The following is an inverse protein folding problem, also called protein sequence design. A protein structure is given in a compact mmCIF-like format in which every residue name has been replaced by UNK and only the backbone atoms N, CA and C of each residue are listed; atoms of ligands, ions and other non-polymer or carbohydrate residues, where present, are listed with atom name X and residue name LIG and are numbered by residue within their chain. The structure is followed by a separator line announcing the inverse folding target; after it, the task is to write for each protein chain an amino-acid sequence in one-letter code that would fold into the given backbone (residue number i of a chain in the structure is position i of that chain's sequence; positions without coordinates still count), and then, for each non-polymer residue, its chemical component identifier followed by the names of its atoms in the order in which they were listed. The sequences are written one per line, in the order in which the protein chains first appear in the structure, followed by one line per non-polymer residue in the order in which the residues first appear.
data_IF_761309935645
#
_entry.id   IF_761309935645
#
_cell.length_a   1.000
_cell.length_b   1.000
_cell.length_c   1.000
_cell.angle_alpha   90.00
_cell.angle_beta   90.00
_cell.angle_gamma   90.00
#
_symmetry.space_group_name_H-M   'P 1'
#
loop_
_entity.id
_entity.type
_entity.pdbx_description
1 polymer ?
#
# COMPACT_ATOMS: atom_id res chain seq x y z
N UNK A 1 -23.95 63.35 -26.75
CA UNK A 1 -25.64 62.79 -26.45
C UNK A 1 -25.15 61.43 -25.17
N UNK A 2 -25.59 62.17 -23.89
CA UNK A 2 -25.18 61.30 -22.77
C UNK A 2 -27.05 60.24 -22.90
N UNK A 3 -26.64 59.28 -23.01
CA UNK A 3 -27.85 57.92 -22.89
C UNK A 3 -28.76 58.84 -21.35
N UNK A 4 -30.30 58.17 -21.00
CA UNK A 4 -30.92 58.29 -20.27
C UNK A 4 -30.61 56.53 -19.60
N UNK A 5 -30.52 56.60 -18.22
CA UNK A 5 -30.31 55.15 -17.69
C UNK A 5 -31.77 54.81 -18.12
N UNK A 6 -31.65 53.09 -18.36
CA UNK A 6 -32.55 52.26 -18.45
C UNK A 6 -33.41 52.31 -17.15
N UNK A 7 -34.88 51.59 -17.02
CA UNK A 7 -35.48 51.46 -15.92
C UNK A 7 -35.20 50.87 -14.94
N UNK A 8 -34.18 49.58 -14.90
CA UNK A 8 -33.70 48.96 -13.59
C UNK A 8 -32.89 49.56 -13.43
N UNK A 9 -31.79 50.17 -13.81
CA UNK A 9 -30.97 51.59 -13.11
C UNK A 9 -31.54 52.33 -12.04
N UNK A 10 -32.72 52.83 -12.92
CA UNK A 10 -33.37 53.75 -11.98
C UNK A 10 -34.57 53.09 -10.53
N UNK A 11 -34.43 51.84 -10.81
CA UNK A 11 -35.15 51.09 -9.73
C UNK A 11 -34.10 50.83 -8.63
N UNK A 12 -32.47 50.33 -9.30
CA UNK A 12 -31.75 50.34 -7.94
C UNK A 12 -31.21 51.81 -7.45
N UNK A 13 -31.27 52.63 -8.24
CA UNK A 13 -31.04 53.97 -7.34
C UNK A 13 -32.09 54.21 -6.17
N UNK A 14 -33.38 54.17 -6.75
CA UNK A 14 -34.07 54.53 -5.62
C UNK A 14 -34.51 53.41 -4.66
N UNK A 15 -34.44 51.90 -3.99
CA UNK A 15 -33.89 51.49 -3.23
C UNK A 15 -32.64 51.50 -2.40
N UNK A 16 -31.22 52.39 -3.08
CA UNK A 16 -30.21 52.84 -1.99
C UNK A 16 -30.54 54.31 -1.64
N UNK A 17 -31.31 55.41 -2.29
CA UNK A 17 -32.20 56.38 -1.79
C UNK A 17 -32.93 55.91 -0.43
N UNK A 18 -33.86 55.25 -0.58
CA UNK A 18 -35.24 54.57 0.34
C UNK A 18 -33.98 54.17 1.55
N UNK A 19 -32.93 53.29 1.34
CA UNK A 19 -32.36 52.46 2.16
C UNK A 19 -31.72 53.39 3.06
N UNK A 20 -31.02 54.73 2.36
CA UNK A 20 -30.09 55.48 2.90
C UNK A 20 -30.63 56.76 4.01
N UNK A 21 -32.27 57.13 3.48
CA UNK A 21 -33.40 57.83 3.91
C UNK A 21 -33.57 57.42 5.12
N UNK A 22 -33.60 56.16 5.46
CA UNK A 22 -33.96 55.12 6.65
C UNK A 22 -32.82 54.98 8.20
N UNK A 23 -31.67 55.30 7.42
CA UNK A 23 -30.36 55.55 7.95
C UNK A 23 -30.52 56.61 9.47
N UNK A 24 -30.85 58.14 9.11
CA UNK A 24 -30.59 58.84 10.29
C UNK A 24 -31.94 58.48 11.15
N UNK A 25 -33.09 57.99 10.50
CA UNK A 25 -34.60 58.08 10.88
C UNK A 25 -34.29 57.09 12.66
N UNK A 26 -33.48 55.95 12.40
CA UNK A 26 -33.46 54.72 12.72
C UNK A 26 -32.20 54.11 13.54
N UNK A 27 -31.68 55.56 13.49
CA UNK A 27 -29.76 55.40 13.99
C UNK A 27 -29.11 53.98 14.51
N UNK A 28 -29.61 53.99 15.76
CA UNK A 28 -30.10 52.42 16.47
C UNK A 28 -29.64 50.97 15.93
N UNK A 29 -30.94 50.66 15.00
CA UNK A 29 -31.23 49.42 14.56
C UNK A 29 -30.50 49.57 13.18
N UNK A 30 -29.32 50.52 12.56
CA UNK A 30 -28.80 50.71 11.39
C UNK A 30 -27.58 50.43 11.87
N UNK A 31 -27.01 50.85 13.08
CA UNK A 31 -26.04 50.02 13.69
C UNK A 31 -25.82 48.57 13.95
N UNK A 32 -27.29 48.63 14.20
CA UNK A 32 -27.35 46.78 14.86
C UNK A 32 -26.96 45.92 13.19
N UNK A 33 -27.99 46.64 12.23
CA UNK A 33 -27.58 45.94 11.44
C UNK A 33 -25.77 45.62 10.67
N UNK A 34 -25.35 47.11 10.78
CA UNK A 34 -24.04 46.67 10.04
C UNK A 34 -23.21 45.78 11.24
N UNK A 35 -22.99 45.89 12.38
CA UNK A 35 -21.93 44.81 13.02
C UNK A 35 -22.87 43.47 12.67
N UNK A 36 -24.13 42.95 12.68
CA UNK A 36 -24.79 41.41 12.46
C UNK A 36 -23.99 41.42 11.07
N UNK A 37 -24.54 41.89 9.95
CA UNK A 37 -23.21 41.82 8.69
C UNK A 37 -21.81 41.81 9.01
N UNK A 38 -21.04 42.31 9.34
CA UNK A 38 -19.83 41.90 10.04
C UNK A 38 -19.62 40.97 10.75
N UNK A 39 -20.28 40.59 11.90
CA UNK A 39 -20.11 39.52 12.33
C UNK A 39 -20.16 38.36 11.17
N UNK A 40 -21.63 38.34 10.53
CA UNK A 40 -21.83 36.91 9.47
C UNK A 40 -20.21 37.21 8.21
N UNK A 41 -19.96 38.10 8.01
CA UNK A 41 -18.73 38.35 7.30
C UNK A 41 -17.26 37.38 7.97
N UNK A 42 -17.31 37.68 9.26
CA UNK A 42 -16.31 37.22 9.85
C UNK A 42 -16.08 35.73 10.25
N UNK A 43 -17.55 35.14 10.28
CA UNK A 43 -18.10 33.85 10.48
C UNK A 43 -18.01 33.26 9.55
N UNK A 44 -18.10 33.32 7.85
CA UNK A 44 -17.84 33.13 6.96
C UNK A 44 -16.56 32.61 6.51
N UNK A 45 -15.74 33.86 6.48
CA UNK A 45 -14.26 33.41 6.53
C UNK A 45 -13.40 32.83 7.45
N UNK A 46 -14.12 32.46 8.63
CA UNK A 46 -13.46 31.35 9.60
C UNK A 46 -13.93 29.26 8.96
N UNK A 47 -15.12 29.85 8.21
CA UNK A 47 -15.84 28.36 7.82
C UNK A 47 -15.56 27.84 6.18
N UNK A 48 -14.63 28.59 5.60
CA UNK A 48 -13.90 28.35 4.71
C UNK A 48 -12.83 27.15 4.80
N UNK A 49 -13.25 26.27 4.82
CA UNK A 49 -11.50 25.63 4.96
C UNK A 49 -10.26 25.87 4.02
N UNK A 50 -9.50 26.14 4.76
CA UNK A 50 -8.14 26.27 4.23
C UNK A 50 -8.14 25.14 3.10
N UNK A 51 -8.29 25.60 1.89
CA UNK A 51 -8.12 24.00 1.17
C UNK A 51 -6.39 23.85 1.31
N UNK A 52 -5.93 23.06 1.97
CA UNK A 52 -4.40 22.36 1.56
C UNK A 52 -4.37 21.96 0.30
N UNK A 53 -4.14 23.05 -0.44
CA UNK A 53 -4.09 22.61 -2.08
C UNK A 53 -2.99 21.64 -2.37
N UNK A 54 -3.25 20.82 -1.68
CA UNK A 54 -2.00 19.64 -2.11
C UNK A 54 -1.01 20.11 -3.13
N UNK A 55 -0.06 20.51 -2.94
CA UNK A 55 0.85 20.65 -3.82
C UNK A 55 1.00 18.51 -4.73
N UNK A 56 0.07 19.10 -6.06
CA UNK A 56 0.95 17.99 -6.58
C UNK A 56 1.96 17.71 -6.93
N UNK A 57 2.39 16.79 -5.82
CA UNK A 57 3.83 16.53 -6.28
C UNK A 57 3.87 16.15 -7.31
N UNK A 58 4.57 16.75 -8.50
CA UNK A 58 4.93 16.59 -10.36
C UNK A 58 5.71 15.57 -9.93
N UNK A 59 5.05 14.46 -10.78
CA UNK A 59 5.38 13.10 -10.42
C UNK A 59 6.58 12.75 -11.25
N UNK A 60 7.85 12.79 -11.29
CA UNK A 60 9.17 12.91 -11.75
C UNK A 60 9.22 11.83 -12.72
N UNK A 61 9.04 12.56 -13.79
CA UNK A 61 8.90 11.62 -15.19
C UNK A 61 9.59 10.28 -14.93
N UNK A 62 9.10 9.54 -14.93
CA UNK A 62 10.04 8.07 -14.84
C UNK A 62 10.44 7.91 -16.04
N UNK A 63 11.62 7.95 -15.85
CA UNK A 63 13.21 7.83 -16.92
C UNK A 63 12.93 5.75 -17.36
N UNK A 64 12.43 5.25 -17.46
CA UNK A 64 12.15 4.12 -17.33
C UNK A 64 11.58 3.97 -18.94
N UNK A 65 12.50 2.94 -19.64
CA UNK A 65 11.46 2.18 -21.21
C UNK A 65 10.37 1.92 -20.43
N UNK A 66 9.40 1.68 -21.35
CA UNK A 66 8.04 1.45 -21.30
C UNK A 66 8.24 -0.61 -21.47
N UNK A 67 7.65 -1.11 -20.99
CA UNK A 67 7.59 -2.54 -21.04
C UNK A 67 7.20 -3.08 -22.37
N UNK A 68 7.88 -3.93 -22.91
CA UNK A 68 7.03 -4.56 -24.22
C UNK A 68 6.21 -5.82 -23.75
N UNK A 69 6.48 -6.31 -22.87
CA UNK A 69 5.37 -7.33 -22.50
C UNK A 69 6.38 -8.25 -21.27
N UNK A 70 5.45 -9.06 -20.59
CA UNK A 70 5.78 -9.91 -19.10
C UNK A 70 6.50 -10.78 -19.73
N UNK A 71 7.44 -11.32 -18.75
CA UNK A 71 8.39 -12.63 -19.11
C UNK A 71 7.99 -13.74 -17.79
N UNK A 72 7.41 -14.66 -18.40
CA UNK A 72 6.98 -16.13 -17.45
C UNK A 72 8.26 -16.22 -16.44
N UNK A 73 7.44 -16.45 -15.10
CA UNK A 73 8.68 -16.90 -14.36
C UNK A 73 8.68 -18.29 -14.44
N UNK A 74 10.11 -19.16 -13.98
CA UNK A 74 10.51 -20.56 -13.44
C UNK A 74 10.61 -21.25 -14.99
N UNK A 75 10.60 -20.17 -15.80
CA UNK A 75 11.03 -21.01 -17.32
C UNK A 75 12.07 -21.39 -17.57
N UNK A 76 13.41 -21.02 -16.81
CA UNK A 76 14.97 -21.10 -17.09
C UNK A 76 15.15 -19.61 -17.50
N UNK A 77 16.49 -19.90 -18.40
CA UNK A 77 17.35 -18.43 -18.12
C UNK A 77 16.37 -18.33 -19.85
N UNK A 78 16.54 -16.74 -20.07
CA UNK A 78 15.88 -16.20 -21.41
C UNK A 78 16.50 -14.92 -21.63
N UNK A 79 17.09 -15.32 -22.93
CA UNK A 79 18.17 -14.04 -23.36
C UNK A 79 16.94 -12.58 -24.00
N UNK A 80 17.58 -11.92 -22.80
CA UNK A 80 16.45 -10.10 -23.16
C UNK A 80 17.07 -9.08 -24.10
N UNK A 81 17.87 -9.38 -23.77
CA UNK A 81 19.07 -8.23 -24.91
C UNK A 81 19.74 -9.00 -25.84
N UNK A 82 20.28 -8.64 -26.90
CA UNK A 82 21.34 -8.59 -27.57
C UNK A 82 22.23 -7.65 -28.87
N UNK A 83 23.23 -7.54 -28.73
CA UNK A 83 24.16 -6.19 -29.55
C UNK A 83 24.98 -7.01 -30.33
N UNK A 84 25.84 -6.57 -31.40
CA UNK A 84 26.99 -6.92 -32.03
C UNK A 84 27.88 -7.27 -30.80
N UNK A 85 28.19 -7.14 -29.59
CA UNK A 85 29.29 -7.61 -28.82
C UNK A 85 29.06 -8.54 -27.38
N UNK A 86 27.80 -8.32 -26.89
CA UNK A 86 27.28 -9.30 -25.98
C UNK A 86 26.11 -9.42 -25.63
N UNK A 87 25.72 -10.26 -25.19
CA UNK A 87 24.12 -11.03 -25.05
C UNK A 87 23.91 -10.90 -23.71
N UNK A 88 22.38 -10.38 -23.08
CA UNK A 88 22.17 -10.53 -21.88
C UNK A 88 20.96 -11.53 -21.65
N UNK A 89 20.95 -11.98 -20.41
CA UNK A 89 20.12 -13.11 -19.89
C UNK A 89 19.99 -12.89 -19.08
N UNK A 90 18.11 -12.92 -18.52
CA UNK A 90 18.11 -13.18 -17.20
C UNK A 90 17.58 -14.54 -16.68
N UNK A 91 17.73 -15.30 -15.52
CA UNK A 91 17.15 -16.64 -14.85
C UNK A 91 16.00 -16.07 -14.35
N UNK A 92 14.87 -16.36 -15.01
CA UNK A 92 13.19 -16.55 -14.75
C UNK A 92 12.78 -16.93 -13.63
N UNK A 93 13.90 -17.14 -12.12
CA UNK A 93 13.78 -17.87 -10.93
C UNK A 93 14.54 -17.30 -9.91
N UNK A 94 15.98 -17.49 -10.22
CA UNK A 94 16.54 -16.56 -9.35
C UNK A 94 16.95 -14.56 -9.57
N UNK A 95 15.98 -14.12 -10.49
CA UNK A 95 16.77 -12.99 -10.97
C UNK A 95 18.03 -12.26 -11.68
N UNK A 96 18.87 -13.55 -11.81
CA UNK A 96 20.64 -13.60 -12.03
C UNK A 96 20.28 -12.98 -13.08
N UNK A 97 20.58 -11.62 -13.49
CA UNK A 97 21.30 -11.19 -14.79
C UNK A 97 22.71 -11.73 -15.21
N UNK A 98 23.15 -12.46 -16.49
CA UNK A 98 23.91 -12.97 -16.81
C UNK A 98 24.52 -11.92 -18.04
N UNK A 99 25.76 -11.72 -18.61
CA UNK A 99 26.07 -10.59 -19.39
C UNK A 99 27.07 -11.82 -20.51
N UNK A 100 27.23 -11.83 -21.57
CA UNK A 100 28.08 -12.47 -22.01
C UNK A 100 28.93 -11.75 -23.30
N UNK A 101 30.49 -11.31 -23.32
CA UNK A 101 30.84 -10.78 -24.25
C UNK A 101 31.01 -12.04 -25.09
N UNK A 102 30.71 -11.76 -26.77
CA UNK A 102 31.14 -12.65 -27.44
C UNK A 102 32.00 -13.00 -28.10
N UNK A 103 33.48 -11.96 -28.10
CA UNK A 103 34.52 -11.86 -28.65
C UNK A 103 35.56 -12.74 -28.05
N UNK A 104 35.64 -12.36 -26.02
CA UNK A 104 36.41 -13.16 -25.17
C UNK A 104 35.25 -14.23 -24.51
N UNK A 105 34.25 -14.30 -24.59
CA UNK A 105 33.66 -15.77 -24.08
C UNK A 105 33.71 -14.95 -22.61
N UNK A 106 34.03 -13.99 -21.66
CA UNK A 106 33.76 -13.17 -20.66
C UNK A 106 32.25 -13.86 -20.36
N UNK A 107 31.87 -13.98 -18.95
CA UNK A 107 30.98 -13.99 -18.75
C UNK A 107 30.63 -13.29 -17.06
N UNK A 108 29.79 -12.29 -16.98
CA UNK A 108 29.45 -11.75 -15.61
C UNK A 108 28.39 -11.46 -15.53
N UNK A 109 27.71 -12.06 -13.69
CA UNK A 109 26.77 -12.68 -13.29
C UNK A 109 26.47 -11.39 -12.45
N UNK A 110 25.39 -10.87 -11.87
CA UNK A 110 24.68 -9.80 -10.84
C UNK A 110 24.89 -10.88 -9.34
N UNK A 111 24.77 -11.90 -9.55
CA UNK A 111 24.44 -12.82 -8.20
C UNK A 111 25.75 -14.00 -8.18
N UNK A 112 26.29 -14.19 -7.16
CA UNK A 112 27.57 -14.99 -7.44
C UNK A 112 26.55 -16.30 -6.87
N UNK A 113 25.81 -16.76 -8.04
CA UNK A 113 25.74 -18.51 -8.13
C UNK A 113 26.53 -19.55 -7.65
N UNK A 114 28.05 -19.29 -8.12
CA UNK A 114 28.68 -19.94 -8.40
C UNK A 114 29.66 -20.23 -7.06
N UNK A 115 29.93 -21.53 -6.23
CA UNK A 115 30.93 -21.84 -5.50
C UNK A 115 30.57 -21.17 -4.00
N UNK A 116 30.35 -20.21 -3.92
CA UNK A 116 30.94 -19.37 -1.99
C UNK A 116 29.65 -19.85 -1.16
N UNK A 117 28.41 -20.55 -0.95
CA UNK A 117 27.37 -20.68 0.27
C UNK A 117 26.96 -21.72 0.27
N UNK A 118 27.07 -22.81 0.17
CA UNK A 118 26.98 -23.75 0.74
C UNK A 118 27.59 -24.29 2.19
N UNK A 119 27.23 -23.97 3.31
CA UNK A 119 27.66 -24.80 4.63
C UNK A 119 27.96 -26.19 4.37
N UNK A 120 29.04 -26.97 4.78
CA UNK A 120 29.36 -28.37 4.65
C UNK A 120 28.06 -28.88 4.91
N UNK A 121 27.30 -28.70 5.96
CA UNK A 121 25.88 -29.23 6.14
C UNK A 121 24.92 -29.09 5.34
N UNK A 122 25.16 -29.04 4.17
CA UNK A 122 24.06 -28.04 3.14
C UNK A 122 22.90 -27.08 3.77
N UNK A 123 23.36 -26.74 4.94
CA UNK A 123 22.62 -25.61 5.41
C UNK A 123 22.60 -24.33 4.92
N UNK A 124 21.62 -23.65 4.45
CA UNK A 124 22.04 -22.36 3.96
C UNK A 124 21.96 -21.11 5.14
N UNK A 125 23.39 -20.54 5.22
CA UNK A 125 23.11 -19.59 6.59
C UNK A 125 22.23 -18.44 6.25
N UNK A 126 21.95 -17.68 7.17
CA UNK A 126 21.40 -16.36 6.95
C UNK A 126 22.28 -15.52 5.82
N UNK A 127 23.86 -15.89 5.68
CA UNK A 127 24.37 -14.88 4.75
C UNK A 127 24.22 -15.46 3.46
N UNK A 128 23.62 -16.33 2.42
CA UNK A 128 23.43 -16.81 1.73
C UNK A 128 22.37 -15.86 1.23
N UNK A 129 21.72 -15.86 1.68
CA UNK A 129 19.99 -14.34 1.19
C UNK A 129 20.58 -13.43 0.91
N UNK A 130 22.22 -12.57 1.65
CA UNK A 130 23.16 -11.81 1.03
C UNK A 130 23.55 -12.15 -0.09
N UNK A 131 24.39 -13.16 -0.51
CA UNK A 131 25.29 -13.07 -1.19
C UNK A 131 23.98 -13.85 -2.96
N UNK A 132 22.49 -13.47 -2.64
CA UNK A 132 22.25 -14.47 -3.78
C UNK A 132 20.71 -13.06 -4.08
N UNK A 133 21.06 -12.25 -3.28
CA UNK A 133 19.86 -10.86 -3.21
C UNK A 133 20.63 -9.98 -4.09
N UNK A 134 20.22 -9.34 -4.93
CA UNK A 134 20.78 -8.11 -6.20
C UNK A 134 20.59 -6.86 -5.27
N UNK A 135 19.95 -6.73 -4.24
CA UNK A 135 20.25 -5.51 -3.01
C UNK A 135 20.27 -6.23 -1.70
N UNK A 136 20.47 -4.94 -0.62
CA UNK A 136 19.75 -4.98 0.66
C UNK A 136 19.23 -3.63 0.82
N UNK A 137 18.53 -3.73 1.86
CA UNK A 137 18.51 -2.15 2.45
C UNK A 137 17.93 -2.46 3.78
N UNK A 138 19.05 -1.21 4.07
CA UNK A 138 18.98 -1.04 5.78
C UNK A 138 18.44 0.14 6.19
N UNK A 139 17.39 -0.26 7.32
CA UNK A 139 16.32 1.03 7.78
C UNK A 139 16.51 0.72 9.19
N UNK A 140 15.61 1.92 9.33
CA UNK A 140 15.45 2.22 11.26
C UNK A 140 13.96 1.39 11.19
N UNK A 141 13.51 0.34 12.38
CA UNK A 141 12.46 0.39 12.46
C UNK A 141 11.62 1.07 13.42
N UNK A 142 10.38 1.25 13.51
CA UNK A 142 8.97 1.26 14.57
C UNK A 142 10.00 2.09 15.91
N UNK A 143 10.48 0.49 16.26
CA UNK A 143 10.95 0.67 17.75
C UNK A 143 12.59 1.14 17.73
N UNK A 144 13.16 1.97 16.62
CA UNK A 144 13.90 2.90 16.95
C UNK A 144 15.60 1.72 16.56
N UNK A 145 15.24 0.62 16.03
CA UNK A 145 16.03 -0.01 15.75
C UNK A 145 16.31 -0.88 14.49
N UNK A 146 17.68 -0.70 13.86
CA UNK A 146 18.08 -0.79 12.93
C UNK A 146 18.10 -2.34 12.16
N UNK A 147 17.64 -2.62 11.06
CA UNK A 147 16.87 -3.84 10.34
C UNK A 147 17.43 -3.64 8.87
N UNK A 148 17.27 -5.04 8.22
CA UNK A 148 17.96 -5.16 6.81
C UNK A 148 17.09 -5.79 6.56
N UNK A 149 16.68 -5.55 5.07
CA UNK A 149 15.51 -6.43 3.84
C UNK A 149 16.08 -6.95 2.91
N UNK A 150 16.34 -8.07 2.36
CA UNK A 150 17.31 -8.13 0.86
C UNK A 150 15.92 -8.76 0.02
N UNK A 151 16.19 -8.15 -1.00
CA UNK A 151 14.99 -9.17 -2.12
C UNK A 151 15.36 -10.55 -2.42
N UNK A 152 16.33 -11.55 -2.00
CA UNK A 152 15.97 -12.63 -1.80
C UNK A 152 14.92 -13.53 -0.84
N UNK A 153 15.23 -12.80 0.36
CA UNK A 153 14.40 -13.78 1.52
C UNK A 153 12.99 -12.85 1.56
N UNK A 154 12.74 -11.64 1.25
CA UNK A 154 11.78 -11.06 1.02
C UNK A 154 10.50 -10.94 -0.26
N UNK A 155 10.96 -11.45 -1.13
CA UNK A 155 11.02 -11.41 -2.36
C UNK A 155 11.20 -12.59 -3.51
N UNK A 156 12.40 -13.16 -3.99
CA UNK A 156 12.85 -13.45 -5.08
C UNK A 156 12.24 -15.26 -4.52
N UNK A 157 12.93 -15.44 -3.15
CA UNK A 157 12.87 -17.25 -2.51
C UNK A 157 11.09 -17.44 -2.85
N UNK A 158 10.20 -16.43 -2.71
CA UNK A 158 8.65 -17.48 -2.68
C UNK A 158 8.26 -16.81 -4.21
N UNK A 159 8.96 -15.93 -5.02
CA UNK A 159 8.75 -15.76 -6.61
C UNK A 159 7.62 -14.39 -6.40
N UNK A 160 7.98 -13.97 -5.42
CA UNK A 160 7.16 -12.72 -5.21
C UNK A 160 7.92 -10.91 -6.20
N UNK A 161 7.65 -11.42 -7.74
CA UNK A 161 8.19 -10.68 -8.65
C UNK A 161 7.37 -10.46 -9.89
N UNK A 162 7.92 -9.28 -10.72
CA UNK A 162 7.17 -9.35 -12.20
C UNK A 162 8.82 -9.08 -12.85
N UNK A 163 9.06 -9.99 -14.44
CA UNK A 163 10.00 -9.98 -14.94
C UNK A 163 9.16 -9.05 -15.96
N UNK A 164 9.64 -7.86 -17.06
CA UNK A 164 9.42 -7.40 -18.11
C UNK A 164 10.24 -7.12 -18.96
N UNK A 165 10.07 -7.47 -20.05
CA UNK A 165 11.40 -7.42 -20.78
C UNK A 165 11.09 -5.77 -21.13
N UNK A 166 12.01 -4.92 -21.78
CA UNK A 166 12.19 -4.12 -22.20
C UNK A 166 13.00 -3.65 -23.63
N UNK A 167 12.85 -2.74 -24.04
CA UNK A 167 13.51 -3.08 -25.72
C UNK A 167 15.00 -2.88 -26.20
N UNK A 168 15.53 -2.62 -24.91
CA UNK A 168 16.73 -3.03 -24.67
C UNK A 168 17.73 -3.20 -23.74
N UNK A 169 16.70 -4.65 -22.59
CA UNK A 169 16.69 -4.96 -21.40
C UNK A 169 15.85 -5.55 -20.66
N UNK A 170 15.65 -5.85 -19.32
CA UNK A 170 14.85 -6.02 -18.86
C UNK A 170 14.41 -5.44 -17.80
N UNK A 171 13.12 -5.05 -16.77
CA UNK A 171 12.76 -4.59 -15.83
C UNK A 171 12.34 -5.80 -14.90
N UNK A 172 12.38 -5.50 -13.35
CA UNK A 172 12.69 -6.62 -12.74
C UNK A 172 12.11 -5.74 -11.22
N UNK A 173 10.50 -6.35 -10.86
CA UNK A 173 9.85 -5.85 -9.94
C UNK A 173 9.64 -6.54 -9.03
N UNK A 174 10.43 -6.05 -7.63
CA UNK A 174 10.38 -6.68 -6.78
C UNK A 174 9.21 -6.22 -5.27
N UNK A 175 8.66 -7.43 -5.15
CA UNK A 175 7.64 -6.67 -3.80
C UNK A 175 8.44 -7.60 -2.64
N UNK A 176 8.78 -6.19 -1.89
CA UNK A 176 9.34 -6.83 -0.29
C UNK A 176 7.91 -6.83 0.14
N UNK A 177 7.62 -7.97 0.87
CA UNK A 177 6.75 -8.10 2.21
C UNK A 177 7.77 -8.59 3.28
N UNK A 178 7.59 -8.20 4.69
CA UNK A 178 7.76 -8.75 5.99
C UNK A 178 6.63 -10.34 5.70
N UNK A 179 7.56 -11.34 5.93
CA UNK A 179 6.03 -12.55 6.20
C UNK A 179 5.30 -12.45 7.10
N UNK A 180 5.59 -11.57 8.12
CA UNK A 180 4.40 -11.53 9.04
C UNK A 180 3.42 -10.77 8.49
N UNK A 181 2.10 -11.47 6.96
CA UNK A 181 1.02 -11.14 7.86
C UNK A 181 0.80 -11.71 9.00
N UNK A 182 0.70 -10.54 9.95
CA UNK A 182 0.26 -10.58 11.52
C UNK A 182 -0.94 -10.85 11.05
N UNK A 183 -1.12 -11.92 11.16
CA UNK A 183 -2.95 -11.95 11.05
C UNK A 183 -3.72 -11.92 12.33
N UNK A 184 -3.08 -11.35 13.33
CA UNK A 184 -3.29 -11.28 14.57
C UNK A 184 -3.78 -9.94 14.33
N UNK A 185 -3.33 -9.07 13.74
CA UNK A 185 -3.37 -7.16 13.25
C UNK A 185 -4.77 -7.59 12.55
N UNK A 186 -5.23 -8.46 12.13
CA UNK A 186 -6.52 -8.36 10.78
C UNK A 186 -7.49 -9.30 11.83
N UNK A 187 -7.27 -9.76 12.93
CA UNK A 187 -8.02 -10.40 13.68
C UNK A 187 -8.67 -9.62 15.10
N UNK A 188 -10.09 -9.80 15.48
CA UNK A 188 -10.29 -9.19 16.26
C UNK A 188 -10.00 -9.23 17.47
N UNK A 189 -9.27 -8.47 18.52
CA UNK A 189 -9.16 -8.55 20.04
C UNK A 189 -9.83 -9.37 20.91
N UNK A 190 -11.31 -8.88 20.42
CA UNK A 190 -12.56 -9.16 21.25
C UNK A 190 -13.64 -9.47 20.31
N UNK A 191 -14.36 -10.58 20.75
CA UNK A 191 -15.53 -10.65 20.10
C UNK A 191 -16.51 -11.70 20.76
N UNK A 192 -17.56 -10.79 21.03
CA UNK A 192 -18.90 -11.75 22.12
C UNK A 192 -19.08 -13.09 21.21
N UNK A 193 -19.82 -14.05 22.35
CA UNK A 193 -20.24 -15.39 21.76
C UNK A 193 -21.29 -15.36 20.31
N UNK A 194 -22.38 -14.38 20.49
CA UNK A 194 -23.25 -14.12 19.97
C UNK A 194 -22.89 -13.92 18.25
N UNK A 195 -21.58 -12.80 18.22
CA UNK A 195 -21.22 -11.91 17.29
C UNK A 195 -20.26 -13.54 16.13
N UNK A 196 -19.65 -14.02 17.24
CA UNK A 196 -19.17 -15.25 16.70
C UNK A 196 -19.60 -16.39 15.93
N UNK A 197 -20.88 -16.61 16.62
CA UNK A 197 -21.47 -17.39 16.07
C UNK A 197 -22.30 -17.02 14.45
N UNK A 198 -22.88 -15.89 15.10
CA UNK A 198 -23.50 -15.31 13.46
C UNK A 198 -22.67 -14.94 12.73
N UNK A 199 -21.09 -14.99 12.42
CA UNK A 199 -20.51 -14.12 11.63
C UNK A 199 -19.47 -15.22 11.16
N UNK A 200 -18.71 -16.48 11.98
CA UNK A 200 -18.12 -17.48 11.95
C UNK A 200 -18.53 -18.71 11.85
N UNK A 201 -18.54 -19.09 12.99
CA UNK A 201 -18.86 -20.50 12.96
C UNK A 201 -20.57 -20.99 12.26
N UNK A 202 -21.50 -20.30 12.24
CA UNK A 202 -22.57 -20.73 11.14
C UNK A 202 -22.22 -20.92 10.17
N UNK A 203 -21.15 -19.51 9.64
CA UNK A 203 -20.73 -19.74 7.65
C UNK A 203 -19.84 -21.28 7.79
N UNK A 204 -18.95 -21.43 8.79
CA UNK A 204 -17.98 -22.36 8.59
C UNK A 204 -18.71 -24.01 8.95
N UNK A 205 -20.04 -23.48 9.09
CA UNK A 205 -20.46 -25.09 9.29
C UNK A 205 -21.61 -25.18 7.89
N UNK A 206 -22.21 -23.89 7.54
CA UNK A 206 -22.92 -24.01 6.40
C UNK A 206 -21.87 -23.84 5.37
N UNK A 207 -20.75 -23.83 5.18
CA UNK A 207 -19.68 -24.41 4.19
C UNK A 207 -19.17 -25.79 4.54
N UNK A 208 -19.34 -26.38 5.53
CA UNK A 208 -18.96 -27.77 5.50
C UNK A 208 -20.25 -28.21 5.02
N UNK A 209 -21.43 -27.96 5.42
CA UNK A 209 -22.40 -28.82 4.92
C UNK A 209 -22.60 -28.86 3.46
N UNK A 210 -22.07 -27.54 2.41
CA UNK A 210 -22.32 -27.53 1.24
C UNK A 210 -21.28 -28.00 -0.03
N UNK A 211 -20.32 -28.73 0.85
CA UNK A 211 -18.98 -29.36 0.86
C UNK A 211 -17.73 -28.56 0.45
N UNK A 212 -17.99 -26.91 0.52
CA UNK A 212 -17.20 -25.73 0.33
C UNK A 212 -15.92 -26.11 0.83
N UNK A 213 -15.76 -26.62 2.10
CA UNK A 213 -14.75 -26.96 3.21
C UNK A 213 -14.67 -28.37 3.17
N UNK A 214 -13.74 -29.17 3.50
CA UNK A 214 -13.37 -30.67 3.65
C UNK A 214 -13.33 -30.24 5.52
N UNK A 215 -14.00 -32.09 5.39
CA UNK A 215 -13.62 -32.08 7.16
C UNK A 215 -12.50 -31.86 7.77
N UNK A 216 -11.18 -31.50 6.96
CA UNK A 216 -9.70 -31.73 7.42
C UNK A 216 -9.76 -29.81 7.58
N UNK A 217 -10.44 -29.35 6.52
CA UNK A 217 -9.98 -27.91 6.80
C UNK A 217 -10.86 -27.01 7.59
N UNK A 218 -11.66 -27.94 8.06
CA UNK A 218 -13.49 -27.41 9.32
C UNK A 218 -12.66 -27.79 10.61
N UNK A 219 -11.55 -29.02 10.49
CA UNK A 219 -10.69 -29.42 12.17
C UNK A 219 -9.67 -28.24 12.26
N UNK A 220 -9.02 -28.28 11.08
CA UNK A 220 -8.24 -27.09 11.45
C UNK A 220 -8.66 -25.94 11.54
N UNK A 221 -9.51 -25.46 10.93
CA UNK A 221 -10.19 -23.68 11.47
C UNK A 221 -10.28 -23.88 13.40
N UNK A 222 -11.12 -24.97 13.71
CA UNK A 222 -11.59 -25.22 15.26
C UNK A 222 -10.27 -25.46 16.00
N UNK A 223 -9.02 -25.90 15.56
CA UNK A 223 -7.82 -25.99 16.49
C UNK A 223 -7.20 -24.83 16.32
N UNK A 224 -7.49 -24.05 15.20
CA UNK A 224 -6.77 -22.63 15.20
C UNK A 224 -7.13 -21.76 15.89
N UNK A 225 -8.76 -21.43 16.17
CA UNK A 225 -9.89 -20.83 16.48
C UNK A 225 -9.22 -21.05 18.35
N UNK A 226 -9.33 -21.96 18.27
CA UNK A 226 -9.19 -22.30 20.32
C UNK A 226 -7.19 -22.32 20.53
N UNK A 227 -6.80 -22.08 19.49
CA UNK A 227 -5.44 -21.58 19.93
C UNK A 227 -4.83 -20.14 20.26
N UNK A 228 -6.00 -19.39 19.39
CA UNK A 228 -5.90 -17.98 19.02
C UNK A 228 -6.42 -17.24 20.36
N UNK A 229 -8.02 -18.25 20.85
CA UNK A 229 -8.74 -16.92 21.64
C UNK A 229 -9.09 -18.02 22.30
N UNK A 230 -9.10 -17.47 23.74
CA UNK A 230 -9.92 -17.71 25.30
C UNK A 230 -11.11 -17.43 25.49
N UNK A 231 -11.84 -18.41 25.94
CA UNK A 231 -13.80 -17.85 26.18
C UNK A 231 -13.91 -17.05 27.96
N UNK A 232 -13.83 -15.89 28.11
CA UNK A 232 -14.17 -15.29 28.89
C UNK A 232 -15.37 -15.42 29.18
N UNK A 233 -16.15 -15.70 30.33
CA UNK A 233 -17.90 -16.44 30.96
C UNK A 233 -18.38 -15.02 31.24
N UNK A 234 -17.31 -14.63 32.15
CA UNK A 234 -17.29 -13.31 32.43
C UNK A 234 -18.20 -11.96 31.75
N UNK A 235 -17.18 -11.69 30.55
CA UNK A 235 -17.99 -11.14 29.69
C UNK A 235 -18.67 -11.30 28.39
N UNK A 236 -18.86 -13.03 28.32
CA UNK A 236 -19.54 -13.80 27.40
C UNK A 236 -19.38 -13.01 25.96
N UNK A 237 -17.65 -13.55 25.99
CA UNK A 237 -16.83 -12.76 24.52
C UNK A 237 -15.67 -13.52 24.62
N UNK A 238 -15.20 -14.25 23.20
CA UNK A 238 -13.83 -14.53 22.91
C UNK A 238 -12.55 -13.57 23.11
N UNK A 239 -11.50 -13.81 23.85
CA UNK A 239 -10.34 -12.76 23.61
C UNK A 239 -9.32 -13.23 23.37
N UNK A 240 -8.59 -12.36 22.64
CA UNK A 240 -7.32 -13.50 21.97
C UNK A 240 -5.88 -13.10 22.84
N UNK A 241 -6.07 -14.63 22.69
CA UNK A 241 -5.06 -14.67 23.88
C UNK A 241 -3.56 -14.95 22.99
N UNK A 242 -2.64 -14.03 23.48
CA UNK A 242 -1.40 -14.75 22.75
C UNK A 242 -0.92 -15.90 23.85
N UNK A 243 -0.86 -16.99 23.57
CA UNK A 243 -0.51 -18.04 24.41
C UNK A 243 0.01 -19.20 24.10
N UNK A 244 0.90 -19.35 22.57
CA UNK A 244 1.75 -20.81 22.67
C UNK A 244 2.52 -20.43 21.37
N UNK A 245 3.77 -20.98 21.29
CA UNK A 245 4.73 -21.64 20.50
C UNK A 245 4.05 -22.40 19.67
N UNK A 246 3.70 -22.65 18.45
CA UNK A 246 3.22 -23.68 17.54
C UNK A 246 4.25 -24.98 18.01
N UNK A 247 3.32 -26.14 18.63
CA UNK A 247 4.02 -27.70 18.89
C UNK A 247 4.98 -27.99 18.08
N UNK A 248 6.38 -28.01 18.38
CA UNK A 248 7.42 -28.59 18.05
C UNK A 248 7.17 -30.04 17.33
#
# INVERSE_FOLDING_TARGET
MRGKPGPAARQASSWIDEALAWVPMNRRKAVLLVVVAVIAAFGATRLLPSALTGQAVETEKSYLEEPVGPIDQNIGEVLVYENETKQMYVDTKTTNIRIVDKGTGAVWETLAAGAAVVGSDGSISESYGKFVSPFEIDYVNDNGVRASMNAYNYSIRDMQFAINRLANGVQITYELQDKAIRVFEHLPRRISFSRYEEVISSRVDEALEKGLVSQTEYNNFNMFWDAFYSRNLQDQCYVYSVGSLPPT
#
